data_IF_014380425562
#
_entry.id   IF_014380425562
#
_cell.length_a   1.000
_cell.length_b   1.000
_cell.length_c   1.000
_cell.angle_alpha   90.00
_cell.angle_beta   90.00
_cell.angle_gamma   90.00
#
_symmetry.space_group_name_H-M   'P 1'
#
loop_
_entity.id
_entity.type
_entity.pdbx_description
1 polymer ?
#
# COMPACT_ATOMS: atom_id res chain seq x y z
N UNK A 1 -6.60 -14.78 5.71
CA UNK A 1 -7.73 -13.98 4.63
C UNK A 1 -8.24 -13.16 5.80
N UNK A 2 -9.06 -13.31 6.58
CA UNK A 2 -9.76 -12.15 7.11
C UNK A 2 -8.78 -10.96 8.00
N UNK A 3 -8.23 -11.03 8.36
CA UNK A 3 -6.75 -10.40 8.80
C UNK A 3 -6.33 -9.26 7.92
N UNK A 4 -5.56 -10.10 6.88
CA UNK A 4 -5.37 -9.55 5.49
C UNK A 4 -6.03 -8.43 4.83
N UNK A 5 -7.53 -8.85 4.89
CA UNK A 5 -8.65 -7.83 4.52
C UNK A 5 -8.87 -6.82 5.68
N UNK A 6 -8.97 -6.96 6.73
CA UNK A 6 -8.93 -6.11 7.84
C UNK A 6 -7.94 -4.75 7.63
N UNK A 7 -6.47 -5.65 7.58
CA UNK A 7 -5.39 -4.74 7.26
C UNK A 7 -5.44 -3.81 6.11
N UNK A 8 -5.90 -4.27 5.20
CA UNK A 8 -6.50 -3.46 3.99
C UNK A 8 -7.49 -2.54 3.90
N UNK A 9 -8.79 -3.11 4.55
CA UNK A 9 -9.72 -1.82 5.02
C UNK A 9 -9.56 -0.49 5.76
N UNK A 10 -8.14 -1.63 6.93
CA UNK A 10 -7.72 0.11 8.11
C UNK A 10 -7.09 1.12 6.90
N UNK A 11 -6.28 0.48 6.54
CA UNK A 11 -5.65 1.41 5.49
C UNK A 11 -6.22 2.42 4.46
N UNK A 12 -7.49 1.98 4.15
CA UNK A 12 -8.53 2.75 3.38
C UNK A 12 -9.26 3.60 4.66
N UNK A 13 -9.57 3.07 5.29
CA UNK A 13 -10.24 3.87 6.59
C UNK A 13 -9.51 5.38 7.05
N UNK A 14 -8.25 5.29 7.37
CA UNK A 14 -7.13 5.85 7.58
C UNK A 14 -6.58 6.61 6.95
N UNK A 15 -7.01 6.87 5.46
CA UNK A 15 -6.94 7.19 3.74
C UNK A 15 -5.05 7.08 3.32
N UNK A 16 -4.52 6.24 3.97
CA UNK A 16 -2.95 5.64 3.56
C UNK A 16 -3.41 4.83 2.34
N UNK A 17 -3.91 3.88 1.94
CA UNK A 17 -4.26 2.80 0.54
C UNK A 17 -5.26 4.25 -0.32
N UNK A 18 -4.60 3.84 -1.21
CA UNK A 18 -5.26 4.49 -2.38
C UNK A 18 -6.10 3.52 -3.54
N UNK A 19 -5.51 2.28 -3.93
CA UNK A 19 -5.68 0.91 -4.40
C UNK A 19 -4.83 0.78 -3.74
N UNK A 20 -5.80 -1.18 -3.68
CA UNK A 20 -5.24 -2.92 -3.55
C UNK A 20 -5.72 -3.32 -4.54
N UNK A 21 -4.69 -4.35 -5.32
CA UNK A 21 -4.73 -5.15 -6.59
C UNK A 21 -4.38 -6.27 -6.36
N UNK A 22 -4.46 -7.16 -7.55
CA UNK A 22 -3.40 -8.20 -7.59
C UNK A 22 -2.64 -8.09 -8.59
N UNK A 23 -1.29 -8.49 -8.88
CA UNK A 23 -0.28 -8.05 -10.25
C UNK A 23 -0.78 -9.24 -10.86
N UNK A 24 -0.49 -9.16 -12.12
CA UNK A 24 -0.49 -9.82 -13.25
C UNK A 24 0.62 -10.18 -13.47
N UNK A 25 0.68 -11.82 -14.54
CA UNK A 25 -0.19 -12.67 -14.10
C UNK A 25 0.59 -13.54 -12.64
N UNK A 26 -0.61 -12.80 -11.37
CA UNK A 26 -0.37 -13.91 -10.55
C UNK A 26 0.92 -13.91 -9.65
N UNK A 27 1.71 -12.26 -9.66
CA UNK A 27 2.74 -11.68 -9.43
C UNK A 27 2.50 -11.33 -7.78
N UNK A 28 1.50 -11.56 -6.97
CA UNK A 28 0.89 -11.33 -5.86
C UNK A 28 -0.23 -10.17 -5.79
N UNK A 29 0.09 -9.59 -4.63
CA UNK A 29 -0.59 -8.08 -4.50
C UNK A 29 0.43 -6.99 -4.61
N UNK A 30 -0.25 -5.71 -4.81
CA UNK A 30 -0.24 -4.36 -5.15
C UNK A 30 -1.32 -3.19 -4.47
N UNK A 31 -0.18 -2.23 -3.48
CA UNK A 31 -0.98 -1.12 -2.68
C UNK A 31 -0.68 -0.45 -3.10
N UNK A 32 -1.11 1.19 -3.43
CA UNK A 32 -0.60 2.06 -3.71
C UNK A 32 -1.26 2.77 -2.74
N UNK A 33 0.02 3.48 -1.56
CA UNK A 33 -0.30 4.46 -0.46
C UNK A 33 0.21 5.91 -1.01
N UNK A 34 -0.38 6.00 0.12
CA UNK A 34 -0.30 8.02 0.06
C UNK A 34 -0.43 8.54 1.47
N UNK A 35 0.02 9.60 1.73
CA UNK A 35 -0.17 10.53 2.77
C UNK A 35 0.64 9.91 4.60
N UNK A 36 1.75 9.32 3.63
CA UNK A 36 2.56 8.46 5.05
C UNK A 36 4.01 8.88 5.00
N UNK A 37 5.10 8.47 5.44
CA UNK A 37 5.86 8.72 5.82
C UNK A 37 6.62 6.81 5.35
N UNK A 38 8.20 6.72 4.72
CA UNK A 38 8.55 5.35 4.31
C UNK A 38 8.56 4.79 5.73
N UNK A 39 9.04 5.52 6.81
CA UNK A 39 8.56 4.38 8.10
C UNK A 39 7.47 3.76 8.55
N UNK A 40 6.73 4.73 8.48
CA UNK A 40 5.54 4.51 9.01
C UNK A 40 4.82 3.26 8.02
N UNK A 41 4.94 3.87 6.78
CA UNK A 41 4.89 2.77 6.03
C UNK A 41 5.54 1.26 6.13
N UNK A 42 6.17 1.50 6.22
CA UNK A 42 7.34 -0.21 6.69
C UNK A 42 6.85 -0.43 7.68
N UNK A 43 6.33 0.08 9.01
CA UNK A 43 5.77 -0.39 10.40
C UNK A 43 4.55 -1.29 9.93
N UNK A 44 3.33 -0.27 9.30
CA UNK A 44 2.21 -0.57 8.65
C UNK A 44 2.21 -2.09 7.59
N UNK A 45 3.18 -2.06 6.97
CA UNK A 45 3.41 -3.41 6.21
C UNK A 45 3.93 -4.48 7.16
N UNK A 46 4.89 -4.36 8.09
CA UNK A 46 5.41 -5.10 8.86
C UNK A 46 4.20 -5.86 9.59
N UNK A 47 3.39 -5.25 10.14
CA UNK A 47 2.23 -5.58 10.55
C UNK A 47 0.98 -6.51 10.20
N UNK A 48 0.85 -6.50 8.69
CA UNK A 48 0.31 -7.32 7.36
C UNK A 48 0.49 -8.94 8.35
N UNK A 49 -0.91 -9.30 8.26
CA UNK A 49 -0.77 -10.72 8.74
C UNK A 49 -0.11 -11.86 7.34
N UNK A 50 0.08 -11.31 6.43
CA UNK A 50 1.04 -12.60 5.38
C UNK A 50 2.04 -11.84 5.39
N UNK A 51 2.62 -10.86 5.95
CA UNK A 51 4.27 -10.59 6.50
C UNK A 51 4.87 -10.95 7.82
N UNK A 52 3.50 -11.13 8.06
CA UNK A 52 4.52 -11.97 9.77
C UNK A 52 4.47 -13.43 9.93
N UNK A 53 3.40 -13.85 9.00
CA UNK A 53 3.18 -15.12 8.94
C UNK A 53 4.59 -15.59 7.78
N UNK A 54 5.35 -14.83 7.05
CA UNK A 54 6.20 -14.82 6.02
C UNK A 54 5.65 -15.45 4.76
N UNK A 55 4.18 -15.41 4.22
CA UNK A 55 3.63 -15.74 2.90
C UNK A 55 3.72 -15.00 2.10
N UNK A 56 3.90 -13.40 2.08
CA UNK A 56 4.76 -12.64 0.97
C UNK A 56 6.19 -11.89 2.07
N UNK A 57 6.94 -11.18 0.72
CA UNK A 57 7.64 -10.09 1.18
C UNK A 57 7.62 -9.19 0.61
N UNK A 58 7.14 -7.95 0.77
CA UNK A 58 6.83 -6.82 0.88
C UNK A 58 8.28 -5.95 0.37
N UNK A 59 8.00 -5.41 -1.17
CA UNK A 59 9.31 -4.35 -1.41
C UNK A 59 8.33 -3.23 -2.02
N UNK A 60 9.39 -2.03 -1.12
CA UNK A 60 8.58 -0.75 -1.07
C UNK A 60 9.28 0.28 -1.69
N UNK A 61 8.63 0.66 -3.06
CA UNK A 61 9.22 1.83 -3.72
C UNK A 61 8.66 3.33 -3.50
N UNK A 62 9.65 3.96 -3.18
CA UNK A 62 9.20 5.40 -2.95
C UNK A 62 8.85 6.09 -4.93
N UNK A 63 8.06 6.71 -5.03
CA UNK A 63 7.76 7.38 -5.96
C UNK A 63 8.05 8.96 -5.81
N UNK A 64 8.23 9.85 -6.43
CA UNK A 64 8.75 11.20 -6.00
C UNK A 64 7.69 11.40 -7.66
N UNK A 65 6.60 12.02 -7.88
CA UNK A 65 5.57 12.10 -8.61
C UNK A 65 6.19 13.69 -8.89
N UNK A 66 6.53 13.86 -10.36
CA UNK A 66 6.39 15.36 -10.87
C UNK A 66 5.38 15.68 -12.00
N UNK A 67 4.89 14.89 -12.20
CA UNK A 67 3.01 14.71 -13.34
C UNK A 67 1.95 14.43 -12.77
N UNK A 68 0.93 14.68 -12.08
CA UNK A 68 -0.22 13.93 -12.64
C UNK A 68 -1.53 14.17 -13.51
N UNK A 69 -2.19 13.61 -13.90
CA UNK A 69 -3.53 13.75 -14.12
C UNK A 69 -4.22 14.92 -13.49
N UNK A 70 -4.98 15.51 -13.95
CA UNK A 70 -5.88 16.81 -12.62
C UNK A 70 -6.31 15.97 -11.60
N UNK A 71 -7.42 14.13 -11.76
CA UNK A 71 -8.01 14.15 -10.75
C UNK A 71 -6.60 12.93 -9.73
N UNK A 72 -5.68 13.53 -10.28
CA UNK A 72 -4.59 12.83 -8.58
C UNK A 72 -3.63 14.32 -8.56
N UNK A 73 -3.69 15.50 -8.83
CA UNK A 73 -3.03 16.40 -8.31
C UNK A 73 -2.65 16.35 -7.09
N UNK A 74 -3.77 15.68 -5.84
CA UNK A 74 -3.34 15.88 -4.64
C UNK A 74 -2.15 14.58 -4.33
N UNK A 75 -1.57 13.98 -5.13
CA UNK A 75 -0.72 13.07 -4.85
C UNK A 75 1.06 14.59 -5.70
N UNK A 76 1.06 15.86 -5.75
CA UNK A 76 1.86 16.72 -6.34
C UNK A 76 1.88 17.76 -5.04
N UNK A 77 2.91 17.18 -3.37
CA UNK A 77 3.14 18.05 -2.75
C UNK A 77 4.30 18.65 -2.95
#
# INVERSE_FOLDING_TARGET
MDGHNQWIKQGFEEGVFLLAGSLQPNLGGSVIAHNTSRHELQERVNNDPFVVENVVYAEILDIDPKKSDKRLEFLLN
#
